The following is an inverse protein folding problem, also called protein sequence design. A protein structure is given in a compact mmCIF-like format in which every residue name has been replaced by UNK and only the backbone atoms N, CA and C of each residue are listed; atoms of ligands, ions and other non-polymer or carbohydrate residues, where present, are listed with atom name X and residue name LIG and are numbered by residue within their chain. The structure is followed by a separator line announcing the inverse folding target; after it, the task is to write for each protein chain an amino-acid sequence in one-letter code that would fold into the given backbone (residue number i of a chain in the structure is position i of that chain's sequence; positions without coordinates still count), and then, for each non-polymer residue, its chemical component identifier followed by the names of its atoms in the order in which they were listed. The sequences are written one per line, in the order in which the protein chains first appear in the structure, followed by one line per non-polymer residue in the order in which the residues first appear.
data_IF_019253480233
#
_entry.id   IF_019253480233
#
_cell.length_a   1.000
_cell.length_b   1.000
_cell.length_c   1.000
_cell.angle_alpha   90.00
_cell.angle_beta   90.00
_cell.angle_gamma   90.00
#
_symmetry.space_group_name_H-M   'P 1'
#
loop_
_entity.id
_entity.type
_entity.pdbx_description
1 polymer ?
#
# COMPACT_ATOMS: atom_id res chain seq x y z
N UNK A 1 -24.98 17.32 -0.61
CA UNK A 1 -24.00 16.76 -1.16
C UNK A 1 -22.72 17.67 -0.55
N UNK A 2 -21.63 16.96 -0.50
CA UNK A 2 -20.48 17.54 0.11
C UNK A 2 -19.30 17.48 -0.87
N UNK A 3 -19.44 17.13 -2.17
CA UNK A 3 -18.95 17.24 -3.16
C UNK A 3 -18.20 18.48 -3.58
N UNK A 4 -18.78 19.62 -3.35
CA UNK A 4 -18.46 20.64 -3.32
C UNK A 4 -17.63 21.86 -2.23
N UNK A 5 -17.22 20.70 -1.52
CA UNK A 5 -16.74 21.04 -0.08
C UNK A 5 -15.27 21.13 -0.89
N UNK A 6 -14.53 22.80 -0.25
CA UNK A 6 -12.98 22.46 -0.88
C UNK A 6 -12.21 22.34 0.40
N UNK A 7 -11.21 21.39 -0.43
CA UNK A 7 -9.95 21.15 0.42
C UNK A 7 -9.33 21.71 1.28
N UNK A 8 -9.34 21.50 2.90
CA UNK A 8 -8.31 22.60 3.45
C UNK A 8 -7.32 22.31 3.89
N UNK A 9 -7.43 20.66 3.98
CA UNK A 9 -5.77 20.26 4.29
C UNK A 9 -5.16 19.67 3.08
N UNK A 10 -3.90 20.49 2.95
CA UNK A 10 -3.37 20.34 1.46
C UNK A 10 -2.07 19.25 1.98
N UNK A 11 -1.46 18.38 1.25
CA UNK A 11 -0.19 17.46 2.23
C UNK A 11 0.82 17.59 1.04
N UNK A 12 1.96 17.99 0.99
CA UNK A 12 3.05 18.36 -0.32
C UNK A 12 4.33 16.64 0.56
N UNK A 13 4.81 16.62 -0.71
CA UNK A 13 5.74 15.93 0.14
C UNK A 13 6.59 16.19 0.53
N UNK A 14 6.92 17.58 0.55
CA UNK A 14 8.20 18.25 1.46
C UNK A 14 7.36 18.58 3.41
N UNK A 15 6.16 18.58 3.33
CA UNK A 15 5.40 18.29 4.72
C UNK A 15 5.66 16.80 5.32
N UNK A 16 5.52 15.73 3.86
CA UNK A 16 5.52 14.71 4.56
C UNK A 16 6.66 14.42 4.87
N UNK A 17 8.11 14.59 4.55
CA UNK A 17 9.21 14.58 4.83
C UNK A 17 10.06 14.99 6.25
N UNK A 18 9.17 15.96 6.50
CA UNK A 18 9.25 16.89 7.82
C UNK A 18 8.78 15.98 8.93
N UNK A 19 7.08 15.78 8.27
CA UNK A 19 6.60 14.84 9.52
C UNK A 19 7.58 13.38 9.86
N UNK A 20 7.95 12.67 8.86
CA UNK A 20 8.35 11.76 8.78
C UNK A 20 9.55 12.45 10.04
N UNK A 21 10.54 12.93 9.68
CA UNK A 21 11.34 13.60 10.72
C UNK A 21 11.23 13.57 12.07
N UNK A 22 10.17 14.16 12.33
CA UNK A 22 9.68 14.65 13.33
C UNK A 22 9.40 13.26 14.68
N UNK A 23 8.45 12.27 13.59
CA UNK A 23 8.43 11.29 13.65
C UNK A 23 9.63 9.75 14.23
N UNK A 24 11.22 10.73 13.86
CA UNK A 24 12.32 10.19 14.30
C UNK A 24 12.56 9.36 13.42
N UNK A 25 12.05 9.30 12.26
CA UNK A 25 13.12 8.46 10.93
C UNK A 25 14.10 8.89 10.44
N UNK A 26 15.28 8.12 10.54
CA UNK A 26 16.67 8.31 10.31
C UNK A 26 17.18 7.45 9.22
N UNK A 27 18.21 7.98 8.40
CA UNK A 27 18.25 7.20 7.27
C UNK A 27 19.00 5.45 7.02
N UNK A 28 19.19 5.31 8.08
CA UNK A 28 19.56 3.65 8.56
C UNK A 28 18.37 3.11 8.84
N UNK A 29 16.90 3.57 9.44
CA UNK A 29 16.54 2.94 9.63
C UNK A 29 15.92 1.58 8.98
N UNK A 30 15.43 0.71 9.46
CA UNK A 30 14.53 -0.77 8.72
C UNK A 30 13.24 0.11 9.29
N UNK A 31 12.00 0.18 8.48
CA UNK A 31 10.60 1.08 8.49
C UNK A 31 9.50 -0.19 7.51
N UNK A 32 9.00 -0.35 8.46
CA UNK A 32 7.66 -1.19 8.03
C UNK A 32 6.36 -0.25 8.36
N UNK A 33 5.90 -0.07 7.05
CA UNK A 33 5.09 0.88 6.78
C UNK A 33 3.41 0.34 6.46
N UNK A 34 2.74 0.67 7.45
CA UNK A 34 1.05 0.84 7.16
C UNK A 34 0.27 2.31 7.40
N UNK A 35 -0.15 2.81 5.47
CA UNK A 35 -0.46 3.52 5.68
C UNK A 35 -1.87 3.67 5.24
N UNK A 36 -2.78 5.14 5.42
CA UNK A 36 -3.93 5.38 4.86
C UNK A 36 -3.67 6.43 4.49
N UNK A 37 -3.81 6.99 2.92
CA UNK A 37 -4.29 8.09 2.67
C UNK A 37 -5.30 9.21 3.07
N UNK A 38 -6.06 8.50 3.66
CA UNK A 38 -7.50 9.69 4.10
C UNK A 38 -6.83 10.11 5.22
N UNK A 39 -6.18 9.90 6.30
CA UNK A 39 -5.31 10.58 7.34
C UNK A 39 -4.62 11.29 7.33
N UNK A 40 -4.27 11.63 5.79
CA UNK A 40 -2.92 12.40 5.74
C UNK A 40 -3.81 13.35 5.06
N UNK A 41 -4.77 13.80 4.22
CA UNK A 41 -5.30 14.80 3.65
C UNK A 41 -5.09 14.83 2.36
N UNK A 42 -5.34 15.76 1.35
CA UNK A 42 -5.04 15.68 0.40
C UNK A 42 -3.66 15.96 -0.45
N UNK A 43 -3.30 14.36 -0.69
CA UNK A 43 -1.83 14.61 -0.93
C UNK A 43 -1.90 14.70 -2.99
N UNK A 44 -0.83 15.74 -2.49
CA UNK A 44 -0.42 16.50 -4.16
C UNK A 44 -0.23 15.48 -5.43
N UNK A 45 0.71 14.47 -5.38
CA UNK A 45 0.71 13.59 -5.67
C UNK A 45 0.28 11.90 -5.52
N UNK A 46 -0.40 12.51 -4.71
CA UNK A 46 -1.04 10.94 -4.24
C UNK A 46 0.02 10.03 -3.56
N UNK A 47 0.10 8.56 -3.53
CA UNK A 47 0.71 7.59 -2.73
C UNK A 47 2.04 8.04 -3.25
N UNK A 48 2.34 8.68 -4.57
CA UNK A 48 3.93 8.86 -4.92
C UNK A 48 4.64 9.30 -4.04
N UNK A 49 3.69 10.61 -3.64
CA UNK A 49 4.61 11.53 -3.03
C UNK A 49 4.73 11.37 -1.33
N UNK A 50 3.81 9.81 -0.73
CA UNK A 50 4.16 9.28 0.47
C UNK A 50 5.98 8.35 0.05
N UNK A 51 5.86 7.80 -0.99
CA UNK A 51 6.84 6.97 -1.34
C UNK A 51 8.20 7.39 -1.55
N UNK A 52 7.76 8.82 -2.01
CA UNK A 52 9.43 9.64 -2.27
C UNK A 52 9.91 9.98 -0.65
N UNK A 53 9.04 10.56 -0.43
CA UNK A 53 9.16 11.07 0.82
C UNK A 53 9.66 9.65 2.01
N UNK A 54 9.37 9.00 1.75
CA UNK A 54 9.93 7.60 2.94
C UNK A 54 11.07 7.34 2.50
N UNK A 55 11.21 7.31 0.77
CA UNK A 55 12.97 7.23 0.38
C UNK A 55 13.61 8.63 0.52
N UNK A 56 13.28 9.42 1.06
CA UNK A 56 13.80 10.72 0.92
C UNK A 56 14.64 10.46 2.47
N UNK A 57 13.15 10.31 3.49
CA UNK A 57 14.23 9.95 5.01
C UNK A 57 14.53 8.67 5.05
N UNK A 58 14.57 7.47 4.59
CA UNK A 58 15.47 6.44 4.34
C UNK A 58 16.14 6.28 3.56
N UNK A 59 17.59 6.14 3.79
CA UNK A 59 18.61 6.01 2.71
C UNK A 59 18.34 4.38 2.19
N UNK A 60 18.17 4.01 1.45
CA UNK A 60 18.19 2.65 0.92
C UNK A 60 19.13 1.84 0.72
N UNK A 61 20.17 2.18 0.53
CA UNK A 61 21.74 1.92 0.94
C UNK A 61 21.89 1.06 2.87
N UNK A 62 21.11 2.25 3.39
CA UNK A 62 21.68 1.95 4.89
C UNK A 62 20.36 1.53 5.66
N UNK A 63 19.09 1.57 5.01
CA UNK A 63 18.00 0.97 5.56
C UNK A 63 16.87 0.60 4.56
N UNK A 64 15.97 -0.31 5.04
CA UNK A 64 15.18 -0.40 4.23
C UNK A 64 13.54 0.11 4.72
N UNK A 65 13.21 -0.48 3.02
CA UNK A 65 11.63 0.29 3.35
C UNK A 65 10.23 -0.98 2.96
N UNK A 66 9.57 -0.98 3.89
CA UNK A 66 8.59 -2.72 3.78
C UNK A 66 7.48 -2.53 3.83
N UNK A 67 6.59 -2.47 3.14
CA UNK A 67 5.20 -2.58 2.64
C UNK A 67 4.35 -3.75 3.17
N UNK A 68 3.72 -3.94 3.92
CA UNK A 68 2.67 -5.55 3.42
C UNK A 68 1.90 -5.35 2.34
N UNK A 69 1.77 -6.56 1.53
CA UNK A 69 1.84 -6.87 0.32
C UNK A 69 0.39 -7.93 0.33
N UNK A 70 -0.89 -7.91 0.73
CA UNK A 70 -1.83 -9.06 1.00
C UNK A 70 -2.13 -9.91 -0.52
N UNK A 71 -2.47 -10.87 -0.77
CA UNK A 71 -3.12 -11.52 -1.59
C UNK A 71 -4.45 -12.05 -1.20
N UNK A 72 -5.32 -11.81 -0.49
CA UNK A 72 -6.27 -12.07 0.51
C UNK A 72 -6.84 -13.17 -0.88
N UNK A 73 -7.34 -12.32 -2.17
CA UNK A 73 -7.98 -13.55 -3.50
C UNK A 73 -7.37 -14.73 -3.35
N UNK A 74 -5.78 -15.08 -2.82
CA UNK A 74 -5.80 -16.35 -3.07
C UNK A 74 -5.89 -17.31 -1.75
N UNK A 75 -6.96 -16.76 -0.63
CA UNK A 75 -7.09 -17.75 0.55
C UNK A 75 -8.18 -18.09 -0.10
N UNK A 76 -8.56 -19.22 1.01
CA UNK A 76 -9.85 -20.40 0.51
C UNK A 76 -11.06 -19.22 0.39
N UNK A 77 -11.55 -19.49 -0.74
CA UNK A 77 -12.88 -18.44 -1.11
C UNK A 77 -14.24 -18.73 0.29
N UNK A 78 -14.23 -19.94 0.84
CA UNK A 78 -15.05 -20.00 1.82
C UNK A 78 -15.40 -18.82 3.23
N UNK A 79 -14.29 -18.39 3.48
CA UNK A 79 -14.28 -17.22 4.09
C UNK A 79 -13.85 -15.85 3.53
N UNK A 80 -14.11 -15.62 2.49
CA UNK A 80 -14.44 -13.99 1.49
C UNK A 80 -15.27 -13.56 1.80
N UNK A 81 -15.86 -12.51 1.96
CA UNK A 81 -16.57 -11.61 2.80
C UNK A 81 -16.86 -10.30 1.23
N UNK A 82 -15.70 -9.82 0.83
CA UNK A 82 -16.38 -9.08 -0.34
C UNK A 82 -15.16 -9.57 -1.10
N UNK A 83 -15.43 -10.27 -2.08
CA UNK A 83 -16.93 -10.69 -2.16
C UNK A 83 -16.85 -11.68 -1.65
N UNK A 84 -18.45 -12.08 -1.13
CA UNK A 84 -18.93 -13.25 -0.68
C UNK A 84 -19.58 -14.28 -1.70
N UNK A 85 -19.00 -15.27 -1.42
CA UNK A 85 -19.12 -16.35 -2.36
C UNK A 85 -20.93 -17.01 -2.13
N UNK A 86 -21.78 -17.35 -2.86
CA UNK A 86 -22.84 -18.31 -2.76
C UNK A 86 -21.99 -19.90 -2.28
N UNK A 87 -22.48 -20.61 -1.23
CA UNK A 87 -22.07 -21.76 -1.17
C UNK A 87 -21.64 -22.70 -2.44
N UNK A 88 -22.89 -22.36 -3.44
CA UNK A 88 -22.61 -23.45 -4.67
C UNK A 88 -21.87 -23.07 -5.30
N UNK A 89 -21.04 -22.00 -5.40
CA UNK A 89 -20.22 -21.35 -6.36
C UNK A 89 -18.47 -21.96 -5.79
N UNK A 90 -18.42 -21.83 -4.42
CA UNK A 90 -17.60 -21.62 -3.95
C UNK A 90 -16.62 -22.96 -4.16
N UNK A 91 -16.90 -24.14 -4.67
CA UNK A 91 -16.01 -25.22 -5.35
C UNK A 91 -15.45 -24.55 -6.78
N UNK A 92 -16.54 -23.80 -7.85
CA UNK A 92 -15.85 -23.17 -8.65
C UNK A 92 -14.71 -22.28 -8.56
N UNK A 93 -15.23 -21.62 -7.98
CA UNK A 93 -14.22 -20.23 -7.32
C UNK A 93 -12.62 -21.21 -6.97
N UNK A 94 -12.66 -21.60 -5.99
CA UNK A 94 -11.79 -22.36 -5.15
C UNK A 94 -10.45 -23.68 -6.55
N UNK A 95 -11.39 -23.63 -7.53
CA UNK A 95 -10.44 -24.28 -8.47
C UNK A 95 -10.19 -23.57 -9.62
N UNK A 96 -10.44 -22.22 -9.69
CA UNK A 96 -10.12 -21.34 -10.35
C UNK A 96 -9.42 -20.52 -10.00
N UNK A 97 -8.80 -20.49 -8.50
CA UNK A 97 -7.91 -19.44 -7.97
C UNK A 97 -6.57 -19.75 -8.58
N UNK A 98 -5.46 -18.75 -9.42
CA UNK A 98 -4.18 -18.96 -10.12
C UNK A 98 -3.34 -19.00 -8.54
N UNK A 99 -1.93 -19.69 -9.03
CA UNK A 99 -1.21 -19.69 -7.91
C UNK A 99 -0.51 -18.10 -7.91
N UNK A 100 -0.01 -17.67 -6.30
CA UNK A 100 0.87 -16.65 -6.81
C UNK A 100 2.17 -16.12 -7.42
N UNK A 101 1.92 -15.15 -7.97
CA UNK A 101 3.03 -14.44 -9.48
C UNK A 101 3.30 -13.10 -8.90
N UNK A 102 4.37 -13.10 -8.78
CA UNK A 102 5.38 -12.33 -8.55
C UNK A 102 4.65 -10.60 -8.95
N UNK A 103 4.78 -10.74 -10.50
CA UNK A 103 4.21 -9.77 -11.17
C UNK A 103 3.20 -9.35 -11.79
N UNK A 104 2.39 -10.65 -11.73
CA UNK A 104 1.10 -10.63 -11.79
C UNK A 104 -0.58 -10.46 -10.93
N UNK A 105 0.67 -11.10 -9.94
CA UNK A 105 -0.76 -11.35 -8.88
C UNK A 105 -0.63 -9.60 -8.16
N UNK A 106 -2.50 -9.19 -8.25
CA UNK A 106 -2.23 -7.74 -7.58
C UNK A 106 -2.26 -7.70 -5.94
N UNK A 107 -2.26 -6.84 -5.19
CA UNK A 107 -2.42 -6.23 -3.66
C UNK A 107 -3.32 -6.59 -3.35
N UNK A 108 -4.33 -6.44 -2.46
CA UNK A 108 -5.52 -6.59 -2.33
C UNK A 108 -5.80 -6.48 -0.83
N UNK A 109 -6.56 -5.43 -0.05
CA UNK A 109 -6.74 -5.10 0.88
C UNK A 109 -5.61 -4.02 1.83
N UNK A 110 -5.16 -3.23 1.25
CA UNK A 110 -3.68 -3.15 1.67
C UNK A 110 -3.58 -1.12 1.15
N UNK A 111 -4.95 -1.04 0.08
CA UNK A 111 -4.82 0.09 -0.23
C UNK A 111 -3.79 0.29 -1.50
N UNK A 112 -3.56 1.70 -2.05
CA UNK A 112 -2.86 2.48 -3.00
C UNK A 112 -1.47 2.38 -2.32
N UNK A 113 -0.67 2.72 -1.54
CA UNK A 113 0.47 2.58 -1.33
C UNK A 113 1.16 1.65 -2.01
N UNK A 114 0.92 0.62 -0.70
CA UNK A 114 1.60 -0.69 -0.91
C UNK A 114 1.47 -1.21 -2.66
N UNK A 115 0.51 -0.65 -3.51
CA UNK A 115 0.38 -1.26 -4.84
C UNK A 115 1.30 -0.30 -5.76
N UNK A 116 1.16 1.08 -5.27
CA UNK A 116 2.06 1.66 -6.29
C UNK A 116 3.85 1.60 -5.91
N UNK A 117 3.72 1.18 -4.68
CA UNK A 117 5.34 0.90 -4.05
C UNK A 117 5.92 -0.47 -5.30
N UNK A 118 4.90 -1.42 -5.72
CA UNK A 118 5.43 -2.24 -6.64
C UNK A 118 5.79 -1.96 -7.57
N UNK A 119 5.21 -0.43 -8.61
CA UNK A 119 5.63 -0.21 -9.27
C UNK A 119 7.13 0.15 -9.93
N UNK A 120 7.99 0.52 -8.74
CA UNK A 120 9.07 1.57 -8.11
C UNK A 120 9.90 0.65 -8.77
N UNK A 121 11.46 0.92 -9.40
CA UNK A 121 12.22 0.61 -9.61
C UNK A 121 13.08 -0.44 -8.72
N UNK A 122 13.59 -1.88 -9.05
CA UNK A 122 14.15 -2.29 -7.96
C UNK A 122 13.41 -2.71 -6.20
N UNK A 123 12.32 -2.82 -6.47
CA UNK A 123 11.27 -3.45 -5.70
C UNK A 123 10.70 -4.86 -5.35
N UNK A 124 11.14 -5.17 -4.34
CA UNK A 124 11.09 -6.89 -4.34
C UNK A 124 9.55 -7.32 -3.51
N UNK A 125 9.36 -8.90 -3.99
CA UNK A 125 8.31 -8.86 -3.50
C UNK A 125 7.94 -10.27 -2.81
N UNK A 126 7.99 -10.69 -1.56
CA UNK A 126 8.45 -11.97 -1.18
C UNK A 126 7.24 -12.94 -1.28
N UNK A 127 7.03 -13.68 -1.76
CA UNK A 127 5.99 -14.93 -2.01
C UNK A 127 5.24 -15.33 -0.43
#
# INVERSE_FOLDING_TARGET
MTDNKEMNLITTKLELVNLFHELGLNKSDDVIVHSSMKSLGFVVNGAIDVIDALIECVNLDEGTILMPAHTGQLTDPVHWKNPKIAKESIEIVRNSIKPFDKKLTPVRGRGIVAETLLSYPEVKRSS
#
